data_IF_554964541605
#
_entry.id   IF_554964541605
#
_cell.length_a   1.000
_cell.length_b   1.000
_cell.length_c   1.000
_cell.angle_alpha   90.00
_cell.angle_beta   90.00
_cell.angle_gamma   90.00
#
_symmetry.space_group_name_H-M   'P 1'
#
loop_
_entity.id
_entity.type
_entity.pdbx_description
1 polymer ?
#
# COMPACT_ATOMS: atom_id res chain seq x y z
N UNK A 1 17.09 2.30 -2.36
CA UNK A 1 15.74 2.07 -3.06
C UNK A 1 15.11 3.08 -2.92
N UNK A 2 14.01 3.54 -2.49
CA UNK A 2 13.03 4.92 -3.02
C UNK A 2 12.29 4.75 -3.99
N UNK A 3 11.23 3.49 -3.93
CA UNK A 3 10.59 2.85 -4.65
C UNK A 3 9.16 3.09 -3.95
N UNK A 4 9.04 3.39 -2.42
CA UNK A 4 8.24 3.27 -1.83
C UNK A 4 8.58 4.83 -1.32
N UNK A 5 8.05 5.85 -0.98
CA UNK A 5 7.71 7.11 -0.95
C UNK A 5 6.41 7.69 -0.39
N UNK A 6 6.00 7.91 0.97
CA UNK A 6 4.70 8.77 1.38
C UNK A 6 4.33 10.04 0.54
N UNK A 7 5.46 10.72 -0.23
CA UNK A 7 5.22 11.74 -0.92
C UNK A 7 4.13 11.85 -2.12
N UNK A 8 4.02 10.26 -2.64
CA UNK A 8 3.42 10.32 -3.46
C UNK A 8 1.79 10.33 -3.80
N UNK A 9 1.43 11.10 -2.81
CA UNK A 9 0.08 11.58 -2.22
C UNK A 9 -0.63 12.46 -3.14
N UNK A 10 0.34 13.39 -3.98
CA UNK A 10 -0.44 13.88 -5.11
C UNK A 10 -0.59 13.39 -6.26
N UNK A 11 0.38 12.68 -6.89
CA UNK A 11 0.28 11.85 -7.78
C UNK A 11 -0.80 10.47 -7.72
N UNK A 12 -0.94 10.31 -6.89
CA UNK A 12 -2.22 9.20 -6.41
C UNK A 12 -3.38 9.86 -6.86
N UNK A 13 -3.87 11.25 -6.17
CA UNK A 13 -4.82 11.96 -6.31
C UNK A 13 -5.10 12.62 -7.78
N UNK A 14 -4.14 13.11 -8.10
CA UNK A 14 -4.14 13.33 -9.88
C UNK A 14 -5.16 11.99 -10.40
N UNK A 15 -4.21 10.94 -10.42
CA UNK A 15 -4.75 9.97 -11.29
C UNK A 15 -6.49 9.31 -10.29
N UNK A 16 -7.01 9.88 -9.38
CA UNK A 16 -8.22 9.31 -9.04
C UNK A 16 -8.26 8.81 -8.21
N UNK A 17 -7.01 8.40 -7.44
CA UNK A 17 -7.20 7.38 -6.05
C UNK A 17 -7.03 8.87 -5.22
N UNK A 18 -8.18 9.67 -4.82
CA UNK A 18 -8.48 10.27 -3.64
C UNK A 18 -9.62 10.08 -2.54
N UNK A 19 -9.34 10.92 -1.78
CA UNK A 19 -10.09 10.62 -0.47
C UNK A 19 -11.81 9.85 -0.35
N UNK A 20 -12.40 10.18 -1.71
CA UNK A 20 -13.50 9.34 -1.89
C UNK A 20 -13.81 8.42 -2.79
N UNK A 21 -12.13 7.38 -3.28
CA UNK A 21 -12.21 6.50 -3.96
C UNK A 21 -12.66 6.96 -5.48
N UNK A 22 -12.62 8.43 -5.76
CA UNK A 22 -13.55 8.58 -7.36
C UNK A 22 -12.99 7.99 -8.20
N UNK A 23 -11.56 7.66 -8.43
CA UNK A 23 -11.05 7.16 -9.57
C UNK A 23 -11.42 7.76 -11.04
N UNK A 24 -11.43 8.83 -10.58
CA UNK A 24 -11.65 9.98 -11.42
C UNK A 24 -10.44 10.91 -11.93
N UNK A 25 -10.03 10.79 -12.99
CA UNK A 25 -8.38 11.25 -13.29
C UNK A 25 -8.56 12.79 -13.94
N UNK A 26 -7.84 13.52 -13.01
CA UNK A 26 -7.48 15.01 -13.69
C UNK A 26 -7.18 14.78 -14.72
N UNK A 27 -7.43 16.61 -15.47
CA UNK A 27 -7.10 16.30 -16.59
C UNK A 27 -5.46 17.13 -17.05
N UNK A 28 -4.79 17.09 -16.17
CA UNK A 28 -3.47 17.39 -15.88
C UNK A 28 -2.87 16.04 -15.84
N UNK A 29 -3.19 14.94 -15.89
CA UNK A 29 -2.92 13.89 -14.70
C UNK A 29 -1.49 12.82 -16.11
N UNK A 30 -2.15 12.87 -17.26
CA UNK A 30 -1.29 12.41 -18.69
C UNK A 30 -0.15 13.07 -18.48
N UNK A 31 -0.29 14.23 -18.05
CA UNK A 31 1.14 15.04 -18.01
C UNK A 31 2.44 14.91 -16.68
N UNK A 32 1.44 14.08 -15.45
CA UNK A 32 2.44 14.17 -14.32
C UNK A 32 2.51 11.98 -14.67
N UNK A 33 1.68 11.59 -15.04
CA UNK A 33 2.19 10.18 -15.15
C UNK A 33 3.58 9.83 -15.58
N UNK A 34 4.42 8.97 -14.87
CA UNK A 34 5.71 8.91 -14.78
C UNK A 34 6.73 10.19 -14.79
N UNK A 35 5.81 11.57 -14.61
CA UNK A 35 6.83 12.99 -14.24
C UNK A 35 7.48 12.92 -12.89
N UNK A 36 8.83 12.38 -12.28
CA UNK A 36 9.58 12.77 -11.55
C UNK A 36 9.73 14.61 -11.30
N UNK A 37 9.41 15.17 -11.97
CA UNK A 37 9.62 16.97 -11.70
C UNK A 37 8.37 17.20 -10.70
N UNK A 38 9.50 17.82 -10.03
CA UNK A 38 8.63 18.98 -9.08
C UNK A 38 7.97 18.11 -8.35
N UNK A 39 8.09 16.92 -7.73
CA UNK A 39 7.36 16.32 -6.50
C UNK A 39 8.68 16.01 -5.42
N UNK A 40 7.71 16.42 -4.08
CA UNK A 40 8.46 16.31 -2.76
C UNK A 40 9.34 14.99 -2.74
N UNK A 41 9.90 14.71 -2.16
CA UNK A 41 10.88 13.32 -2.13
C UNK A 41 11.45 13.51 -0.44
N UNK A 42 10.43 12.41 0.46
CA UNK A 42 11.02 12.33 1.65
C UNK A 42 12.80 12.23 1.70
N UNK A 43 13.05 12.75 3.21
CA UNK A 43 13.97 12.97 3.44
C UNK A 43 14.86 14.00 2.89
N UNK A 44 14.51 14.82 1.67
CA UNK A 44 14.98 16.05 1.00
C UNK A 44 14.13 16.50 1.32
N UNK A 45 12.55 16.96 0.87
CA UNK A 45 11.46 17.95 0.92
C UNK A 45 10.65 17.73 2.16
N UNK A 46 10.85 16.62 3.02
CA UNK A 46 9.86 16.26 4.24
C UNK A 46 11.33 15.58 5.07
N UNK A 47 11.32 16.59 6.36
CA UNK A 47 12.14 15.56 7.06
C UNK A 47 11.36 16.10 8.46
N UNK A 48 11.68 14.70 9.44
CA UNK A 48 11.34 14.83 10.55
C UNK A 48 12.32 14.97 11.84
N UNK A 49 12.16 15.74 12.91
CA UNK A 49 13.19 15.84 13.96
C UNK A 49 11.99 15.86 15.24
N UNK A 50 12.17 14.55 15.58
CA UNK A 50 11.75 13.91 16.97
C UNK A 50 10.07 13.58 16.15
N UNK A 51 9.02 14.23 16.91
CA UNK A 51 7.48 14.19 16.34
C UNK A 51 7.33 15.18 15.61
N UNK A 52 7.81 15.91 15.04
CA UNK A 52 8.10 17.00 14.17
C UNK A 52 8.12 17.06 12.91
N UNK A 53 6.89 16.98 11.61
CA UNK A 53 7.53 16.95 10.62
C UNK A 53 7.66 18.13 9.97
N UNK A 54 9.02 18.71 8.92
CA UNK A 54 9.08 20.08 8.86
C UNK A 54 9.20 19.40 6.94
N UNK A 55 8.38 20.55 6.48
CA UNK A 55 8.33 20.87 5.24
C UNK A 55 8.69 22.11 4.56
N UNK A 56 9.12 22.00 3.30
CA UNK A 56 9.78 23.60 2.32
C UNK A 56 8.17 24.00 1.80
N UNK A 57 7.40 23.02 1.42
CA UNK A 57 6.41 23.01 0.72
C UNK A 57 5.25 22.38 0.90
N UNK A 58 3.89 22.89 0.54
CA UNK A 58 3.08 21.87 1.00
C UNK A 58 2.96 20.24 0.31
N UNK A 59 3.15 19.40 0.99
CA UNK A 59 3.46 18.31 0.76
C UNK A 59 1.91 16.95 1.09
N UNK A 60 1.77 16.43 -0.30
CA UNK A 60 0.36 15.17 0.31
C UNK A 60 1.13 13.97 -0.03
N UNK A 61 0.96 13.13 1.67
CA UNK A 61 1.42 12.45 2.33
C UNK A 61 0.23 11.09 2.25
N UNK A 62 0.74 10.04 1.33
CA UNK A 62 0.31 9.08 1.55
C UNK A 62 0.63 7.91 2.71
N UNK A 63 -0.06 7.14 3.58
CA UNK A 63 0.18 6.30 4.45
C UNK A 63 -0.12 5.06 3.88
N UNK A 64 -0.90 4.82 3.02
CA UNK A 64 -1.09 3.86 2.36
C UNK A 64 -0.40 2.38 2.27
N UNK A 65 1.00 2.78 2.49
CA UNK A 65 1.65 1.40 2.30
C UNK A 65 2.12 1.02 3.71
N UNK A 66 1.97 2.38 5.23
CA UNK A 66 2.28 1.51 6.73
C UNK A 66 1.29 1.89 7.50
N UNK A 67 0.09 2.66 6.85
CA UNK A 67 -0.76 3.45 8.01
C UNK A 67 -1.44 1.82 8.74
N UNK A 68 -1.90 1.05 7.69
CA UNK A 68 -2.90 -0.18 7.88
C UNK A 68 -2.34 -0.99 8.89
N UNK A 69 -0.65 -1.34 9.03
CA UNK A 69 -0.06 -2.25 9.28
C UNK A 69 0.31 -1.57 10.66
N UNK A 70 0.55 -0.25 11.01
CA UNK A 70 0.70 0.61 12.05
C UNK A 70 -0.56 0.01 12.83
N UNK A 71 -1.51 0.43 12.57
CA UNK A 71 -3.22 0.86 13.30
C UNK A 71 -3.20 -0.73 13.71
N UNK A 72 -3.21 -1.69 12.81
CA UNK A 72 -3.01 -3.30 13.52
C UNK A 72 -2.23 -3.42 14.55
N UNK A 73 -1.03 -2.90 14.57
CA UNK A 73 0.06 -3.45 15.88
C UNK A 73 -0.29 -2.68 17.18
N UNK A 74 -0.51 -1.48 17.06
CA UNK A 74 -1.58 -0.43 17.64
C UNK A 74 -2.45 -1.70 18.35
N UNK A 75 -3.60 -2.00 18.13
CA UNK A 75 -4.37 -2.93 17.90
C UNK A 75 -4.56 -4.19 18.72
N UNK A 76 -3.45 -4.86 18.31
CA UNK A 76 -2.20 -6.06 19.18
C UNK A 76 -2.41 -5.78 19.99
N UNK A 77 -1.51 -4.71 20.67
CA UNK A 77 -0.99 -4.63 22.17
C UNK A 77 -1.95 -4.26 22.84
N UNK A 78 -3.13 -4.11 22.64
CA UNK A 78 -4.39 -3.92 23.28
C UNK A 78 -4.92 -5.08 23.51
N UNK A 79 -5.07 -5.81 22.69
CA UNK A 79 -5.48 -7.64 22.98
C UNK A 79 -4.09 -8.50 23.49
N UNK A 80 -3.10 -8.17 24.17
CA UNK A 80 -2.15 -8.96 24.00
C UNK A 80 -2.64 -10.28 25.29
N UNK A 81 -3.54 -10.11 25.97
CA UNK A 81 -3.99 -11.17 27.03
C UNK A 81 -5.24 -12.39 26.32
N UNK A 82 -5.07 -11.84 25.24
CA UNK A 82 -6.18 -12.72 24.36
C UNK A 82 -5.94 -13.23 23.32
N UNK A 83 -6.55 -14.45 22.38
CA UNK A 83 -6.22 -14.96 21.44
C UNK A 83 -7.05 -14.38 20.40
N UNK A 84 -6.43 -13.90 19.45
CA UNK A 84 -7.17 -12.44 18.20
C UNK A 84 -6.23 -12.87 16.94
N UNK A 85 -7.49 -12.66 15.69
CA UNK A 85 -7.15 -12.13 14.43
C UNK A 85 -7.74 -11.43 13.86
N UNK A 86 -6.71 -10.25 13.87
CA UNK A 86 -7.17 -8.63 13.13
C UNK A 86 -7.45 -8.58 11.63
N UNK A 87 -7.45 -8.46 10.84
CA UNK A 87 -7.71 -8.40 9.45
C UNK A 87 -8.50 -7.15 8.98
N UNK A 88 -7.76 -5.87 8.48
CA UNK A 88 -7.79 -4.58 7.89
C UNK A 88 -7.51 -4.65 6.64
N UNK A 89 -7.82 -5.70 5.53
CA UNK A 89 -8.01 -5.70 4.32
C UNK A 89 -6.51 -6.32 3.80
N UNK A 90 -5.92 -7.27 4.12
CA UNK A 90 -4.89 -7.74 3.64
C UNK A 90 -3.85 -7.62 3.99
N UNK A 91 -3.94 -7.03 5.08
CA UNK A 91 -2.63 -7.06 6.54
C UNK A 91 -3.24 -7.76 7.92
N UNK A 92 -2.79 -8.74 8.02
CA UNK A 92 -3.48 -9.95 9.21
C UNK A 92 -2.67 -9.69 10.56
N UNK A 93 -2.70 -9.80 11.63
CA UNK A 93 -2.36 -10.40 12.43
C UNK A 93 -2.65 -11.18 13.59
N UNK A 94 -2.13 -11.97 13.82
CA UNK A 94 -2.64 -13.21 14.17
C UNK A 94 -2.29 -13.90 15.25
N UNK A 95 -2.54 -13.96 16.17
CA UNK A 95 -2.35 -14.37 17.61
C UNK A 95 -3.22 -15.91 18.85
N UNK A 96 -2.65 -16.93 18.08
CA UNK A 96 -3.78 -17.90 18.63
C UNK A 96 -2.69 -19.81 18.77
N UNK A 97 -3.21 -20.00 19.73
CA UNK A 97 -3.27 -21.20 20.47
C UNK A 97 -2.53 -22.62 19.19
N UNK A 98 -3.52 -22.45 17.85
CA UNK A 98 -3.66 -23.47 17.02
C UNK A 98 -3.69 -22.24 15.75
N UNK A 99 -2.82 -22.83 14.91
CA UNK A 99 -2.69 -22.40 13.84
C UNK A 99 -3.91 -22.22 12.72
N UNK A 100 -4.01 -21.06 12.30
CA UNK A 100 -4.98 -20.52 11.31
C UNK A 100 -4.89 -20.61 9.68
N UNK A 101 -5.76 -21.68 9.18
CA UNK A 101 -5.62 -21.57 7.44
C UNK A 101 -5.56 -19.99 6.89
N UNK A 102 -5.02 -19.91 6.01
CA UNK A 102 -5.17 -18.43 5.17
C UNK A 102 -5.03 -18.92 4.11
N UNK A 103 -5.69 -18.33 3.11
CA UNK A 103 -5.90 -18.40 1.78
C UNK A 103 -5.35 -17.55 1.26
N UNK A 104 -3.96 -18.01 0.08
CA UNK A 104 -3.40 -16.27 -0.41
C UNK A 104 -3.94 -16.61 -1.96
N UNK A 105 -5.04 -15.83 -2.19
CA UNK A 105 -6.08 -15.49 -3.07
C UNK A 105 -5.16 -15.65 -4.62
N UNK A 106 -5.80 -16.22 -5.58
CA UNK A 106 -5.13 -15.91 -6.98
C UNK A 106 -5.66 -14.56 -7.51
N UNK A 107 -3.88 -13.75 -7.68
CA UNK A 107 -4.53 -12.69 -8.76
C UNK A 107 -5.12 -12.57 -9.84
N UNK A 108 -5.37 -13.44 -10.57
CA UNK A 108 -6.27 -13.82 -11.71
C UNK A 108 -7.31 -14.20 -11.44
N UNK A 109 -7.81 -14.88 -10.63
CA UNK A 109 -9.24 -15.36 -10.29
C UNK A 109 -9.29 -15.46 -8.77
N UNK A 110 -9.59 -14.25 -8.02
CA UNK A 110 -10.27 -14.14 -6.82
C UNK A 110 -11.08 -15.42 -6.08
N UNK A 111 -11.86 -16.51 -7.00
CA UNK A 111 -12.57 -17.49 -6.80
C UNK A 111 -11.98 -18.34 -5.83
N UNK A 112 -10.34 -18.41 -6.38
CA UNK A 112 -9.43 -19.37 -6.22
C UNK A 112 -8.52 -19.02 -5.45
N UNK A 113 -7.41 -19.78 -5.00
CA UNK A 113 -6.42 -19.32 -3.68
C UNK A 113 -5.10 -20.45 -4.94
N UNK A 114 -3.99 -19.20 -4.77
CA UNK A 114 -2.83 -20.25 -5.13
C UNK A 114 -1.80 -20.91 -4.14
N UNK A 115 -2.64 -20.77 -2.78
CA UNK A 115 -1.62 -21.50 -1.94
C UNK A 115 -2.35 -21.45 -0.25
N UNK A 116 -2.38 -22.03 0.47
CA UNK A 116 -2.44 -21.90 1.76
C UNK A 116 -1.58 -21.70 3.09
N UNK A 117 -1.31 -20.20 3.43
CA UNK A 117 -0.45 -20.26 5.06
C UNK A 117 -1.11 -20.84 5.80
N UNK A 118 -0.26 -21.26 7.06
CA UNK A 118 -0.65 -22.04 8.60
C UNK A 118 -0.10 -21.32 9.18
N UNK A 119 -0.49 -20.10 9.91
CA UNK A 119 0.02 -18.81 11.18
C UNK A 119 -0.77 -19.15 12.55
N UNK A 120 0.04 -19.36 13.21
CA UNK A 120 -0.83 -19.28 14.69
C UNK A 120 -0.19 -17.97 15.20
N UNK A 121 0.99 -17.23 15.14
CA UNK A 121 1.42 -16.09 15.68
C UNK A 121 2.78 -15.88 14.97
N UNK A 122 1.72 -14.45 14.63
CA UNK A 122 2.63 -13.22 13.19
C UNK A 122 1.79 -12.84 12.56
N UNK A 123 1.99 -11.74 11.78
CA UNK A 123 1.89 -10.75 10.51
C UNK A 123 1.72 -11.77 9.58
N UNK A 124 0.63 -11.56 8.37
CA UNK A 124 0.56 -12.18 7.03
C UNK A 124 0.28 -10.55 6.33
N UNK A 125 1.24 -9.88 5.51
CA UNK A 125 0.66 -8.87 4.47
C UNK A 125 0.29 -9.19 3.50
N UNK A 126 -0.47 -8.70 2.69
CA UNK A 126 -0.43 -9.34 0.99
C UNK A 126 -0.78 -7.45 0.06
N UNK A 127 -0.19 -7.25 -0.66
CA UNK A 127 -0.48 -6.48 -1.66
C UNK A 127 -0.76 -7.36 -3.22
N UNK A 128 -1.52 -6.75 -3.67
CA UNK A 128 -2.00 -6.94 -5.59
C UNK A 128 -2.50 -6.04 -6.27
N UNK A 129 -1.78 -5.74 -7.32
CA UNK A 129 -2.81 -4.29 -8.21
C UNK A 129 -4.12 -4.84 -8.64
N UNK A 130 -4.82 -5.84 -8.85
CA UNK A 130 -5.81 -6.24 -9.11
C UNK A 130 -7.12 -5.77 -8.23
N UNK A 131 -6.60 -5.70 -6.92
CA UNK A 131 -7.85 -4.93 -6.19
C UNK A 131 -8.30 -3.49 -6.33
N UNK A 132 -7.52 -2.76 -6.67
CA UNK A 132 -7.86 -1.55 -6.88
C UNK A 132 -6.81 -1.30 -8.43
N UNK A 133 -7.78 -1.41 -9.46
CA UNK A 133 -7.29 -0.57 -10.62
C UNK A 133 -8.25 0.20 -11.31
N UNK A 134 -7.84 0.66 -12.15
CA UNK A 134 -8.72 1.42 -13.40
C UNK A 134 -7.82 1.94 -14.54
N UNK A 135 -8.38 2.80 -15.85
CA UNK A 135 -8.01 2.86 -16.77
C UNK A 135 -8.30 4.89 -16.85
N UNK A 136 -6.23 5.45 -17.17
CA UNK A 136 -6.58 6.46 -17.56
C UNK A 136 -6.47 6.75 -19.26
N UNK A 137 -7.14 7.38 -19.32
CA UNK A 137 -6.84 7.88 -21.18
C UNK A 137 -5.78 8.94 -20.87
N UNK A 138 -4.71 8.53 -21.93
CA UNK A 138 -3.43 9.18 -22.01
C UNK A 138 -3.74 10.27 -23.73
N UNK A 139 -4.57 9.83 -24.38
CA UNK A 139 -5.59 10.42 -25.29
C UNK A 139 -6.50 9.97 -25.85
N UNK A 140 -7.13 10.09 -27.36
CA UNK A 140 -8.38 9.94 -27.34
C UNK A 140 -8.91 8.38 -27.99
N UNK A 141 -7.44 7.72 -28.43
CA UNK A 141 -7.16 6.50 -28.56
C UNK A 141 -6.25 5.46 -27.94
N UNK A 142 -5.88 5.80 -26.78
CA UNK A 142 -4.70 5.31 -25.67
C UNK A 142 -5.23 5.48 -24.22
N UNK A 143 -5.36 4.23 -23.40
CA UNK A 143 -5.58 4.19 -22.41
C UNK A 143 -4.55 3.40 -21.28
N UNK A 144 -4.34 3.58 -20.46
CA UNK A 144 -3.16 3.03 -19.85
C UNK A 144 -3.91 2.25 -17.98
N UNK A 145 -3.95 1.13 -18.32
CA UNK A 145 -4.13 0.87 -16.88
C UNK A 145 -3.31 1.12 -16.03
N UNK A 146 -3.55 1.60 -14.40
CA UNK A 146 -3.38 1.77 -13.33
C UNK A 146 -4.16 1.73 -12.47
N UNK A 147 -2.91 1.34 -11.22
CA UNK A 147 -3.65 0.99 -10.18
C UNK A 147 -2.82 1.63 -8.90
N UNK A 148 -3.31 1.55 -7.29
CA UNK A 148 -2.71 2.37 -6.64
C UNK A 148 -1.52 2.21 -5.68
N UNK A 149 -0.01 0.97 -7.00
CA UNK A 149 0.74 0.92 -6.22
C UNK A 149 1.89 1.58 -7.00
N UNK A 150 2.25 2.76 -6.99
CA UNK A 150 3.24 3.76 -7.40
C UNK A 150 4.66 3.46 -7.13
N UNK A 151 4.99 2.99 -8.05
CA UNK A 151 6.78 3.00 -7.92
C UNK A 151 7.44 4.57 -7.81
N UNK A 152 7.84 4.98 -6.71
CA UNK A 152 7.95 6.31 -6.40
C UNK A 152 9.23 6.70 -6.85
N UNK A 153 10.22 6.10 -7.63
CA UNK A 153 11.33 6.01 -8.87
C UNK A 153 10.69 6.53 -9.68
N UNK A 154 9.92 6.52 -10.33
CA UNK A 154 9.48 6.64 -12.03
C UNK A 154 8.21 7.36 -11.86
N UNK A 155 7.11 7.20 -10.51
CA UNK A 155 6.18 7.87 -10.65
C UNK A 155 4.92 6.80 -11.89
N UNK A 156 5.24 6.00 -11.86
CA UNK A 156 4.86 4.68 -12.65
C UNK A 156 3.95 3.44 -11.57
N UNK A 157 2.85 3.02 -12.29
CA UNK A 157 2.42 1.77 -11.18
C UNK A 157 3.10 1.21 -11.41
N UNK A 158 3.26 -0.20 -10.25
CA UNK A 158 4.23 -1.19 -10.42
C UNK A 158 3.93 -2.63 -11.58
N UNK A 159 4.70 -2.74 -12.20
CA UNK A 159 4.06 -3.97 -13.94
C UNK A 159 4.65 -5.21 -13.36
N UNK A 160 5.54 -5.65 -12.88
CA UNK A 160 6.39 -6.78 -12.75
C UNK A 160 5.75 -7.56 -11.66
N UNK A 161 4.88 -7.14 -10.60
CA UNK A 161 4.55 -8.35 -9.47
C UNK A 161 2.85 -8.09 -9.96
N UNK A 162 2.21 -9.07 -9.86
CA UNK A 162 0.75 -9.75 -9.79
C UNK A 162 0.55 -9.55 -8.38
N UNK A 163 1.15 -9.88 -7.49
CA UNK A 163 0.76 -10.43 -5.90
C UNK A 163 1.70 -10.57 -4.72
N UNK A 164 1.90 -10.04 -4.07
CA UNK A 164 3.27 -10.50 -3.25
C UNK A 164 2.64 -10.67 -1.61
N UNK A 165 3.24 -11.70 -0.91
CA UNK A 165 2.97 -12.11 0.48
C UNK A 165 3.80 -12.35 1.26
N UNK A 166 4.04 -11.36 2.40
CA UNK A 166 4.96 -11.01 3.55
C UNK A 166 4.99 -12.11 4.66
N UNK A 167 5.29 -12.81 5.35
CA UNK A 167 5.31 -13.21 6.55
C UNK A 167 5.98 -12.76 7.57
N UNK A 168 5.85 -11.95 8.80
CA UNK A 168 6.82 -11.72 10.17
C UNK A 168 6.33 -12.56 11.55
N UNK A 169 7.03 -13.45 11.38
CA UNK A 169 7.08 -14.37 12.99
C UNK A 169 6.90 -13.36 14.05
N UNK A 170 5.78 -13.60 15.46
CA UNK A 170 5.74 -12.67 16.40
C UNK A 170 6.94 -11.82 17.15
N UNK A 171 8.03 -12.19 16.84
CA UNK A 171 9.29 -11.69 17.56
C UNK A 171 10.07 -11.17 16.64
N UNK A 172 9.40 -10.66 15.42
CA UNK A 172 9.82 -9.86 14.92
C UNK A 172 9.00 -8.24 14.78
N UNK A 173 10.06 -6.86 14.60
CA UNK A 173 9.56 -5.84 14.75
C UNK A 173 8.90 -6.09 13.42
N UNK A 174 7.28 -5.40 13.63
CA UNK A 174 6.01 -5.79 12.33
C UNK A 174 6.21 -4.19 11.99
N UNK A 175 7.26 -3.87 10.71
CA UNK A 175 7.05 -3.03 10.00
C UNK A 175 6.87 -3.63 8.39
N UNK A 176 5.76 -3.99 8.59
CA UNK A 176 5.72 -4.12 7.09
C UNK A 176 4.38 -3.45 6.47
N UNK A 177 4.94 -2.33 5.76
CA UNK A 177 4.30 -1.40 5.12
C UNK A 177 5.13 -1.73 3.53
#
# INVERSE_FOLDING_TARGET
SGAIDPCVGEDLIRLGYDASLSLTVTQDAPEHLGALRGRAVWGRDVTRHGTTLVTHEPVQLDFGACGKGYLVDLLGRMLQSSQFVIDAGGDLLIHTEQPISVALEDPEDQSHAIGIAHIANGALCASAPSRRHWNVAVNERTQIAIHHLLNAIDGLPAQQTEASWAYVPANATLNLA
#
